data_IF_619342272550
#
_entry.id   IF_619342272550
#
_cell.length_a   1.000
_cell.length_b   1.000
_cell.length_c   1.000
_cell.angle_alpha   90.00
_cell.angle_beta   90.00
_cell.angle_gamma   90.00
#
_symmetry.space_group_name_H-M   'P 1'
#
loop_
_entity.id
_entity.type
_entity.pdbx_description
1 polymer ?
#
# COMPACT_ATOMS: atom_id res chain seq x y z
N UNK A 1 -64.13 -24.45 14.09
CA UNK A 1 -63.29 -24.16 13.17
C UNK A 1 -61.65 -24.29 14.37
N UNK A 2 -61.03 -24.93 14.55
CA UNK A 2 -59.94 -26.14 13.80
C UNK A 2 -59.35 -25.40 12.97
N UNK A 3 -58.05 -25.37 13.57
CA UNK A 3 -56.97 -26.53 14.02
C UNK A 3 -55.85 -25.63 13.99
N UNK A 4 -54.86 -26.36 15.19
CA UNK A 4 -53.27 -25.67 15.54
C UNK A 4 -52.63 -26.94 14.89
N UNK A 5 -51.50 -27.13 14.98
CA UNK A 5 -49.96 -26.41 14.63
C UNK A 5 -49.31 -27.91 13.60
N UNK A 6 -48.25 -27.38 12.78
CA UNK A 6 -46.78 -28.36 12.95
C UNK A 6 -46.26 -27.59 12.28
N UNK A 7 -44.57 -28.01 12.74
CA UNK A 7 -43.31 -27.97 12.44
C UNK A 7 -42.90 -29.41 11.67
N UNK A 8 -42.32 -29.41 10.94
CA UNK A 8 -41.13 -30.28 10.21
C UNK A 8 -40.06 -29.78 9.32
N UNK A 9 -38.77 -29.42 9.68
CA UNK A 9 -37.82 -30.58 9.21
C UNK A 9 -37.83 -31.17 8.22
N UNK A 10 -36.44 -30.50 7.29
CA UNK A 10 -35.91 -31.31 6.54
C UNK A 10 -34.06 -31.36 6.65
N UNK A 11 -33.55 -32.22 7.05
CA UNK A 11 -32.09 -32.45 6.62
C UNK A 11 -32.04 -32.55 4.96
N UNK A 12 -30.63 -31.76 3.96
CA UNK A 12 -30.36 -32.48 3.12
C UNK A 12 -28.94 -32.31 2.67
N UNK A 13 -27.74 -33.17 2.81
CA UNK A 13 -26.76 -33.92 2.99
C UNK A 13 -26.48 -33.70 1.37
N UNK A 14 -25.48 -33.52 0.55
CA UNK A 14 -24.59 -33.68 -0.51
C UNK A 14 -23.78 -32.68 -0.76
N UNK A 15 -22.51 -33.18 -1.04
CA UNK A 15 -21.61 -34.09 -1.36
C UNK A 15 -21.69 -33.73 -2.86
N UNK A 16 -21.10 -32.94 -3.24
CA UNK A 16 -20.56 -33.09 -5.14
C UNK A 16 -19.63 -34.29 -5.25
N UNK A 17 -19.55 -35.19 -5.85
CA UNK A 17 -18.58 -35.90 -6.70
C UNK A 17 -17.73 -35.53 -7.49
N UNK A 18 -16.57 -35.58 -7.13
CA UNK A 18 -15.52 -35.81 -9.06
C UNK A 18 -16.40 -36.75 -9.91
N UNK A 19 -15.78 -35.77 -10.92
CA UNK A 19 -15.70 -37.08 -12.29
C UNK A 19 -14.87 -36.26 -12.91
N UNK A 20 -13.58 -36.92 -13.02
CA UNK A 20 -13.31 -37.95 -14.47
C UNK A 20 -13.52 -37.73 -15.43
N UNK A 21 -12.33 -37.22 -16.09
CA UNK A 21 -12.64 -36.83 -17.88
C UNK A 21 -11.01 -38.88 -17.68
N UNK A 22 -11.84 -39.11 -18.31
CA UNK A 22 -10.81 -40.46 -18.72
C UNK A 22 -10.14 -40.22 -20.60
N UNK A 23 -9.20 -40.77 -20.16
CA UNK A 23 -8.38 -41.31 -21.38
C UNK A 23 -9.21 -41.58 -22.50
N UNK A 24 -8.19 -40.57 -23.84
CA UNK A 24 -8.19 -41.51 -25.38
C UNK A 24 -6.78 -41.85 -25.12
N UNK A 25 -6.25 -42.74 -26.02
CA UNK A 25 -4.95 -43.35 -26.37
C UNK A 25 -3.73 -42.75 -27.38
N UNK A 26 -2.94 -43.37 -27.30
CA UNK A 26 -2.05 -43.84 -27.89
C UNK A 26 -2.04 -43.09 -29.31
N UNK A 27 -0.47 -42.60 -29.67
CA UNK A 27 0.29 -42.82 -30.82
C UNK A 27 1.68 -42.47 -30.46
N UNK A 28 2.38 -43.47 -30.19
CA UNK A 28 3.66 -43.28 -30.15
C UNK A 28 4.48 -42.54 -31.99
N UNK A 29 4.67 -41.89 -32.32
CA UNK A 29 5.96 -41.43 -33.52
C UNK A 29 6.83 -41.87 -33.20
N UNK A 30 7.67 -43.08 -33.27
CA UNK A 30 9.42 -42.48 -33.00
C UNK A 30 9.81 -41.30 -34.22
N UNK A 31 10.05 -40.11 -34.06
CA UNK A 31 10.60 -39.05 -34.57
C UNK A 31 12.35 -39.21 -34.56
N UNK A 32 12.92 -39.86 -35.66
CA UNK A 32 14.23 -39.97 -35.72
C UNK A 32 14.61 -38.76 -36.39
N UNK A 33 15.39 -37.77 -35.44
CA UNK A 33 15.79 -36.44 -35.38
C UNK A 33 16.93 -36.49 -36.21
N UNK A 34 17.18 -36.22 -37.44
CA UNK A 34 18.16 -36.13 -38.72
C UNK A 34 18.70 -35.09 -38.38
N UNK A 35 19.86 -35.09 -37.03
CA UNK A 35 21.00 -33.76 -36.83
C UNK A 35 21.25 -33.19 -38.14
N UNK A 36 21.12 -32.61 -39.17
CA UNK A 36 22.01 -32.15 -39.79
C UNK A 36 22.92 -31.05 -38.95
N UNK A 37 24.60 -31.28 -39.03
CA UNK A 37 25.11 -30.38 -38.65
C UNK A 37 25.11 -28.81 -39.98
N UNK A 38 24.50 -28.10 -39.52
CA UNK A 38 25.06 -27.00 -40.45
C UNK A 38 26.10 -26.59 -39.86
N UNK A 39 26.89 -26.67 -40.27
CA UNK A 39 28.10 -25.26 -41.11
C UNK A 39 27.83 -24.26 -40.93
N UNK A 40 27.34 -23.65 -39.83
CA UNK A 40 27.89 -21.73 -39.56
C UNK A 40 28.42 -21.57 -40.79
N UNK A 41 27.98 -21.29 -41.56
CA UNK A 41 29.03 -19.91 -42.35
C UNK A 41 29.50 -18.84 -41.45
N UNK A 42 30.55 -19.10 -40.87
CA UNK A 42 31.20 -18.09 -40.14
C UNK A 42 32.03 -16.81 -40.98
N UNK A 43 30.83 -16.34 -41.89
CA UNK A 43 31.41 -15.03 -42.42
C UNK A 43 32.41 -14.58 -41.62
N UNK A 44 33.65 -14.17 -42.55
CA UNK A 44 34.63 -13.82 -41.77
C UNK A 44 34.25 -12.20 -41.02
N UNK A 45 34.67 -11.99 -39.82
CA UNK A 45 34.42 -10.58 -38.92
C UNK A 45 35.64 -10.03 -38.78
N UNK A 46 35.89 -8.77 -38.89
CA UNK A 46 37.14 -8.58 -38.77
C UNK A 46 36.87 -7.09 -38.00
N UNK A 47 37.42 -7.04 -36.50
CA UNK A 47 37.23 -6.53 -35.07
C UNK A 47 38.59 -5.27 -35.77
N UNK A 48 37.86 -3.96 -35.30
CA UNK A 48 38.63 -2.99 -35.40
C UNK A 48 38.44 -1.88 -34.01
N UNK A 49 39.58 -1.26 -33.45
CA UNK A 49 39.74 -0.24 -32.39
C UNK A 49 40.96 0.65 -32.39
N UNK A 50 40.55 1.69 -31.71
CA UNK A 50 41.53 2.36 -31.35
C UNK A 50 42.46 1.76 -30.38
N UNK A 51 43.41 2.12 -29.82
CA UNK A 51 44.71 2.05 -28.27
C UNK A 51 44.31 3.11 -27.98
N UNK A 52 45.44 2.81 -26.80
CA UNK A 52 45.19 4.03 -25.66
C UNK A 52 46.14 5.47 -26.58
N UNK A 53 47.48 4.89 -27.61
CA UNK A 53 48.22 5.82 -27.96
C UNK A 53 47.86 5.95 -29.17
N UNK A 54 46.50 5.89 -29.97
CA UNK A 54 45.82 6.40 -31.04
C UNK A 54 46.27 5.67 -32.49
N UNK A 55 46.72 4.52 -31.92
CA UNK A 55 46.80 3.43 -33.35
C UNK A 55 45.87 2.58 -33.43
N UNK A 56 45.72 2.58 -34.78
CA UNK A 56 44.46 1.38 -35.36
C UNK A 56 44.46 -0.21 -35.45
N UNK A 57 44.16 -1.18 -34.35
CA UNK A 57 44.39 -2.19 -34.37
C UNK A 57 43.09 -2.91 -35.36
N UNK A 58 43.76 -3.89 -36.50
CA UNK A 58 42.76 -4.39 -36.76
C UNK A 58 43.01 -5.77 -37.22
N UNK A 59 41.95 -6.78 -36.64
CA UNK A 59 42.23 -8.47 -36.46
C UNK A 59 41.11 -9.59 -36.61
N UNK A 60 41.35 -10.69 -37.41
CA UNK A 60 39.82 -11.30 -37.44
C UNK A 60 39.18 -11.99 -36.43
N UNK A 61 39.80 -11.86 -35.45
CA UNK A 61 39.35 -11.92 -33.98
C UNK A 61 39.48 -10.98 -32.81
N UNK A 62 38.68 -10.85 -32.10
CA UNK A 62 38.53 -9.75 -30.90
C UNK A 62 39.58 -9.70 -30.63
N UNK A 63 40.10 -8.25 -29.77
CA UNK A 63 40.90 -7.81 -30.00
C UNK A 63 41.46 -7.80 -28.05
N UNK A 64 42.01 -8.45 -27.53
CA UNK A 64 42.46 -8.37 -26.03
C UNK A 64 42.64 -6.68 -25.68
N UNK A 65 43.78 -6.08 -26.13
CA UNK A 65 43.92 -4.63 -25.86
C UNK A 65 43.22 -3.93 -25.58
N UNK A 66 41.66 -4.28 -26.22
CA UNK A 66 40.50 -3.31 -27.14
C UNK A 66 39.11 -3.52 -25.96
N UNK A 67 39.67 -4.46 -24.84
CA UNK A 67 38.63 -4.84 -24.00
C UNK A 67 37.80 -4.37 -23.21
N UNK A 68 39.05 -3.22 -23.31
CA UNK A 68 38.20 -1.61 -21.91
C UNK A 68 37.62 -1.16 -22.91
N UNK A 69 37.17 -1.02 -24.52
CA UNK A 69 36.73 -0.34 -25.33
C UNK A 69 35.48 -0.94 -25.97
N UNK A 70 35.19 0.06 -27.14
CA UNK A 70 33.89 -0.65 -27.69
C UNK A 70 34.91 -1.01 -28.85
N UNK A 71 34.93 -2.14 -30.01
CA UNK A 71 35.52 -2.81 -31.36
C UNK A 71 34.33 -2.75 -32.20
N UNK A 72 34.46 -2.12 -33.14
CA UNK A 72 33.41 -2.47 -34.45
C UNK A 72 33.47 -3.39 -35.44
N UNK A 73 33.00 -3.98 -35.42
CA UNK A 73 32.73 -5.64 -36.55
C UNK A 73 32.37 -4.95 -37.83
N UNK A 74 32.93 -5.66 -38.53
CA UNK A 74 33.36 -5.08 -39.92
C UNK A 74 33.13 -6.59 -40.70
N UNK A 75 32.19 -6.73 -41.52
CA UNK A 75 32.03 -7.63 -42.26
C UNK A 75 32.97 -7.80 -43.46
N UNK A 76 33.78 -9.13 -43.38
CA UNK A 76 35.18 -9.75 -44.06
C UNK A 76 35.21 -9.63 -45.34
N UNK A 77 33.55 -9.86 -45.56
CA UNK A 77 33.61 -9.71 -47.38
C UNK A 77 33.54 -8.50 -47.99
N UNK A 78 32.27 -7.35 -47.35
CA UNK A 78 32.23 -6.46 -47.49
C UNK A 78 32.74 -4.98 -47.03
N UNK A 79 33.42 -5.09 -46.16
CA UNK A 79 33.83 -4.28 -45.47
C UNK A 79 32.95 -3.05 -44.64
N UNK A 80 31.85 -3.70 -44.89
CA UNK A 80 30.73 -2.69 -44.32
C UNK A 80 30.70 -2.95 -42.07
N UNK A 81 30.65 -2.03 -41.56
CA UNK A 81 29.97 -1.99 -40.38
C UNK A 81 28.79 -2.98 -40.01
N UNK A 82 29.26 -3.85 -39.34
CA UNK A 82 28.46 -5.36 -39.02
C UNK A 82 27.51 -5.35 -37.84
N UNK A 83 28.22 -4.23 -36.72
CA UNK A 83 27.94 -4.33 -35.58
C UNK A 83 29.16 -3.42 -34.67
N UNK A 84 28.98 -3.87 -33.33
CA UNK A 84 29.58 -3.03 -32.32
C UNK A 84 29.90 -4.13 -31.31
N UNK A 85 31.18 -4.63 -30.48
CA UNK A 85 31.14 -5.22 -29.02
C UNK A 85 31.52 -4.41 -28.09
N UNK A 86 30.69 -4.38 -27.38
CA UNK A 86 30.80 -3.68 -26.05
C UNK A 86 32.27 -4.12 -25.01
N UNK A 87 32.79 -2.69 -24.66
CA UNK A 87 33.66 -2.79 -23.26
C UNK A 87 33.30 -3.87 -22.32
N UNK A 88 34.10 -4.92 -21.94
CA UNK A 88 33.94 -6.51 -21.14
C UNK A 88 34.12 -5.73 -19.83
N UNK A 89 33.32 -4.90 -19.27
CA UNK A 89 34.03 -4.59 -17.30
C UNK A 89 34.11 -5.23 -16.62
N UNK A 90 35.03 -5.39 -15.40
CA UNK A 90 35.14 -6.11 -14.47
C UNK A 90 33.83 -6.33 -13.67
N UNK A 91 33.74 -7.25 -12.32
CA UNK A 91 32.57 -7.96 -12.07
C UNK A 91 32.08 -6.78 -10.97
N UNK A 92 33.04 -5.95 -10.64
CA UNK A 92 33.15 -4.74 -9.34
C UNK A 92 32.32 -3.20 -10.32
N UNK A 93 33.29 -2.96 -11.77
CA UNK A 93 33.00 -2.06 -12.47
C UNK A 93 31.65 -2.39 -12.52
N UNK A 94 30.55 -3.52 -13.30
CA UNK A 94 29.22 -3.88 -13.78
C UNK A 94 28.47 -3.48 -12.15
N UNK A 95 29.02 -3.77 -11.09
CA UNK A 95 28.21 -3.48 -9.97
C UNK A 95 27.98 -2.10 -9.78
N UNK A 96 29.47 -1.33 -9.64
CA UNK A 96 28.84 0.08 -9.23
C UNK A 96 28.13 0.76 -10.47
N UNK A 97 28.15 0.57 -12.13
CA UNK A 97 27.56 0.90 -12.46
C UNK A 97 25.78 0.58 -12.74
N UNK A 98 25.57 -0.79 -12.27
CA UNK A 98 24.12 -1.20 -11.79
C UNK A 98 23.74 -0.69 -10.42
N UNK A 99 24.88 -0.34 -9.58
CA UNK A 99 24.04 0.67 -8.21
C UNK A 99 24.23 2.11 -8.62
N UNK A 100 24.79 3.03 -9.24
CA UNK A 100 24.40 4.08 -9.67
C UNK A 100 23.32 3.92 -10.78
N UNK A 101 22.83 3.61 -11.90
CA UNK A 101 21.70 2.86 -12.29
C UNK A 101 20.61 2.96 -11.28
N UNK A 102 20.82 2.10 -10.52
CA UNK A 102 19.86 1.65 -9.39
C UNK A 102 19.20 3.06 -8.42
N UNK A 103 20.45 3.99 -8.06
CA UNK A 103 20.57 5.21 -7.55
C UNK A 103 19.81 6.29 -8.58
N UNK A 104 20.12 6.70 -9.74
CA UNK A 104 19.57 7.26 -10.66
C UNK A 104 17.65 7.02 -10.87
N UNK A 105 17.74 5.90 -11.07
CA UNK A 105 16.13 5.34 -10.99
C UNK A 105 14.98 5.58 -10.43
N UNK A 106 15.88 5.03 -8.86
CA UNK A 106 14.82 5.28 -7.22
C UNK A 106 15.13 6.65 -7.23
N UNK A 107 15.82 7.81 -7.65
CA UNK A 107 15.57 9.66 -7.68
C UNK A 107 14.54 9.93 -8.58
N UNK A 108 14.69 9.11 -10.08
CA UNK A 108 13.67 9.52 -10.75
C UNK A 108 12.37 8.96 -10.66
N UNK A 109 11.94 8.03 -10.03
CA UNK A 109 10.83 7.59 -9.04
C UNK A 109 10.45 8.18 -8.38
N UNK A 110 10.98 8.81 -7.15
CA UNK A 110 10.86 9.34 -5.78
C UNK A 110 10.38 10.82 -6.76
N UNK A 111 10.62 11.56 -7.46
CA UNK A 111 10.33 12.83 -8.08
C UNK A 111 9.33 12.56 -8.99
N UNK A 112 9.07 11.53 -9.77
CA UNK A 112 7.50 10.87 -10.37
C UNK A 112 6.27 10.95 -9.57
N UNK A 113 6.75 10.09 -8.15
CA UNK A 113 5.98 10.06 -7.35
C UNK A 113 5.39 11.29 -6.42
N UNK A 114 6.24 12.69 -6.50
CA UNK A 114 6.04 13.38 -5.57
C UNK A 114 5.37 14.34 -6.43
N UNK A 115 5.16 14.71 -7.75
CA UNK A 115 4.47 15.27 -8.63
C UNK A 115 3.13 14.19 -9.07
N UNK A 116 2.91 13.29 -8.77
CA UNK A 116 2.23 12.72 -8.49
C UNK A 116 0.87 12.88 -7.36
N UNK A 117 1.17 13.14 -6.18
CA UNK A 117 1.18 13.17 -4.96
C UNK A 117 0.19 14.58 -5.14
N UNK A 118 1.25 15.36 -5.58
CA UNK A 118 1.11 16.73 -5.73
C UNK A 118 -0.19 16.74 -6.41
N UNK A 119 -0.35 16.09 -7.79
CA UNK A 119 -1.63 16.21 -8.50
C UNK A 119 -2.95 15.83 -8.34
N UNK A 120 -2.56 14.68 -7.34
CA UNK A 120 -3.53 14.56 -6.81
C UNK A 120 -4.09 14.73 -5.88
N UNK A 121 -3.39 15.48 -4.79
CA UNK A 121 -4.12 16.70 -4.10
C UNK A 121 -4.50 18.15 -4.34
N UNK A 122 -4.06 18.36 -5.54
CA UNK A 122 -4.80 19.61 -6.18
C UNK A 122 -6.09 19.02 -7.24
N UNK A 123 -6.05 17.86 -7.39
CA UNK A 123 -7.41 17.10 -7.97
C UNK A 123 -8.80 17.36 -7.04
N UNK A 124 -8.17 16.25 -5.70
CA UNK A 124 -8.73 16.24 -4.88
C UNK A 124 -9.69 17.95 -4.16
N UNK A 125 -8.79 18.43 -3.73
CA UNK A 125 -8.61 20.01 -3.29
C UNK A 125 -8.39 20.89 -4.01
N UNK A 126 -9.37 21.50 -4.95
CA UNK A 126 -9.13 22.39 -5.90
C UNK A 126 -8.70 23.88 -5.36
N UNK A 127 -9.56 23.85 -4.02
CA UNK A 127 -9.41 25.65 -3.43
C UNK A 127 -9.23 25.14 -1.84
N UNK A 128 -9.26 26.10 -1.38
CA UNK A 128 -9.46 26.13 0.71
C UNK A 128 -10.54 25.41 0.92
N UNK A 129 -11.82 26.23 0.54
CA UNK A 129 -13.55 25.86 0.70
C UNK A 129 -13.71 23.73 0.37
N UNK A 130 -12.86 23.75 -0.71
CA UNK A 130 -13.27 21.98 -0.47
C UNK A 130 -12.56 21.42 0.43
N UNK A 131 -11.33 21.97 0.09
CA UNK A 131 -10.49 21.62 1.68
C UNK A 131 -11.30 21.14 2.95
N UNK A 132 -11.97 22.32 3.07
CA UNK A 132 -12.76 22.78 4.19
C UNK A 132 -13.64 21.90 4.73
N UNK A 133 -14.46 21.89 3.59
CA UNK A 133 -15.92 21.05 2.99
C UNK A 133 -15.15 19.58 3.91
N UNK A 134 -14.39 18.77 3.16
CA UNK A 134 -13.56 17.42 3.61
C UNK A 134 -13.18 17.07 4.79
N UNK A 135 -12.57 18.53 5.62
CA UNK A 135 -12.11 18.63 7.11
C UNK A 135 -13.51 18.42 7.95
N UNK A 136 -14.58 18.68 7.92
CA UNK A 136 -15.56 19.11 8.60
C UNK A 136 -16.32 17.48 8.15
N UNK A 137 -16.55 17.01 7.23
CA UNK A 137 -17.29 15.54 6.46
C UNK A 137 -16.36 14.49 7.52
N UNK A 138 -14.88 14.98 7.50
CA UNK A 138 -14.08 13.72 8.30
C UNK A 138 -14.29 14.24 9.65
N UNK A 139 -14.53 14.87 10.21
CA UNK A 139 -14.97 14.99 11.91
C UNK A 139 -16.43 14.93 12.37
N UNK A 140 -17.56 14.62 11.35
CA UNK A 140 -18.82 13.81 11.46
C UNK A 140 -19.09 12.91 11.85
N UNK A 141 -18.55 11.88 11.69
CA UNK A 141 -18.97 10.62 12.61
C UNK A 141 -18.14 11.20 13.71
N UNK A 142 -17.37 11.06 14.26
CA UNK A 142 -16.66 11.41 15.89
C UNK A 142 -17.76 12.28 16.34
N UNK A 143 -17.98 13.84 16.22
CA UNK A 143 -18.77 14.42 16.30
C UNK A 143 -20.12 13.91 16.75
N UNK A 144 -20.97 13.11 15.88
CA UNK A 144 -21.84 12.10 16.16
C UNK A 144 -21.91 11.55 17.49
N UNK A 145 -20.84 10.29 17.77
CA UNK A 145 -20.52 9.70 18.38
C UNK A 145 -20.26 10.33 19.99
N UNK A 146 -19.70 11.34 20.15
CA UNK A 146 -19.31 12.54 21.04
C UNK A 146 -21.17 13.00 21.32
N UNK A 147 -21.44 13.67 20.56
CA UNK A 147 -22.70 13.91 21.22
C UNK A 147 -23.74 12.92 21.41
N UNK A 148 -24.19 12.10 20.88
CA UNK A 148 -24.79 10.60 21.45
C UNK A 148 -23.64 10.26 22.76
N UNK A 149 -22.91 10.52 22.94
CA UNK A 149 -22.03 10.46 24.47
C UNK A 149 -22.19 11.37 25.41
N UNK A 150 -22.55 12.53 25.45
CA UNK A 150 -23.10 13.52 25.98
C UNK A 150 -24.64 13.71 26.71
N UNK A 151 -25.14 13.17 25.64
CA UNK A 151 -26.41 13.14 26.22
C UNK A 151 -26.74 11.73 26.95
N UNK A 152 -25.53 10.95 27.03
CA UNK A 152 -25.76 9.99 28.35
C UNK A 152 -24.99 9.77 29.51
N UNK A 153 -24.20 11.20 29.17
CA UNK A 153 -23.22 11.42 30.27
C UNK A 153 -24.48 12.33 31.65
N UNK A 154 -25.43 13.23 30.74
CA UNK A 154 -26.37 13.97 30.82
C UNK A 154 -27.23 13.32 31.92
N UNK A 155 -27.83 12.25 31.32
CA UNK A 155 -28.81 11.30 32.05
C UNK A 155 -27.91 10.72 33.30
N UNK A 156 -26.43 10.74 33.21
CA UNK A 156 -25.88 9.89 34.15
C UNK A 156 -26.24 10.88 35.30
N UNK A 157 -26.06 12.29 35.17
CA UNK A 157 -25.85 13.19 36.04
C UNK A 157 -27.11 13.67 36.36
N UNK A 158 -28.10 13.26 35.63
CA UNK A 158 -29.80 13.36 36.41
C UNK A 158 -29.56 12.62 37.10
N UNK A 159 -29.21 11.11 37.35
CA UNK A 159 -29.67 10.40 37.87
C UNK A 159 -28.78 10.43 38.87
N UNK A 160 -27.70 10.72 39.16
CA UNK A 160 -26.62 11.18 40.33
C UNK A 160 -27.32 12.28 41.42
N UNK A 161 -28.49 13.11 40.47
CA UNK A 161 -29.07 13.85 41.83
C UNK A 161 -30.00 13.20 42.14
N UNK A 162 -30.19 12.60 41.54
CA UNK A 162 -31.53 12.27 41.77
C UNK A 162 -31.36 11.39 42.91
N UNK A 163 -30.40 9.80 42.96
CA UNK A 163 -29.34 9.42 44.04
C UNK A 163 -29.03 10.60 45.07
N UNK A 164 -28.57 11.41 44.97
CA UNK A 164 -28.25 12.41 45.84
C UNK A 164 -29.66 12.78 46.77
N UNK A 165 -30.63 13.57 45.88
CA UNK A 165 -31.92 13.20 46.83
C UNK A 165 -32.48 12.07 47.79
N UNK A 166 -32.31 11.22 47.07
CA UNK A 166 -32.61 9.77 47.89
C UNK A 166 -31.73 9.68 49.13
N UNK A 167 -30.32 9.96 49.22
CA UNK A 167 -29.22 10.08 50.03
C UNK A 167 -29.49 10.92 51.29
N UNK A 168 -30.36 12.11 51.10
CA UNK A 168 -31.11 13.53 51.97
C UNK A 168 -31.78 12.87 52.94
N UNK A 169 -32.76 11.37 53.13
CA UNK A 169 -33.37 10.53 53.90
C UNK A 169 -32.16 10.29 54.90
N UNK A 170 -31.13 9.84 54.18
CA UNK A 170 -30.01 9.37 55.23
C UNK A 170 -29.15 10.47 55.85
N UNK A 171 -29.21 11.64 56.01
CA UNK A 171 -28.36 12.53 55.97
C UNK A 171 -27.60 13.02 55.65
N UNK A 172 -27.17 12.84 54.01
CA UNK A 172 -26.40 12.59 53.13
C UNK A 172 -25.39 11.67 53.45
N UNK A 173 -25.62 10.65 54.10
CA UNK A 173 -24.41 9.54 55.02
C UNK A 173 -24.19 8.10 53.75
N UNK A 174 -23.71 8.12 52.88
CA UNK A 174 -23.50 6.80 52.61
C UNK A 174 -23.43 6.00 53.36
N UNK A 175 -23.10 5.84 54.48
CA UNK A 175 -22.68 4.64 55.09
C UNK A 175 -24.23 4.21 56.39
N UNK A 176 -25.20 5.00 55.85
CA UNK A 176 -26.23 4.97 56.61
C UNK A 176 -27.12 4.57 55.41
N UNK A 177 -26.92 4.63 54.46
CA UNK A 177 -27.94 3.98 53.10
C UNK A 177 -27.89 2.70 53.24
N UNK A 178 -28.94 1.90 52.73
CA UNK A 178 -29.16 1.08 52.07
C UNK A 178 -28.05 -0.07 50.80
N UNK A 179 -27.71 -0.77 51.07
CA UNK A 179 -27.02 -1.44 50.48
C UNK A 179 -26.93 -1.22 48.74
N UNK A 180 -28.23 -1.08 48.20
CA UNK A 180 -28.86 -1.03 46.88
C UNK A 180 -28.57 0.07 46.47
N UNK A 181 -28.65 1.32 47.68
CA UNK A 181 -28.49 2.66 46.83
C UNK A 181 -26.83 3.12 47.19
N UNK A 182 -26.11 2.84 48.01
CA UNK A 182 -24.68 2.49 47.95
C UNK A 182 -24.10 1.87 46.26
N UNK A 183 -24.61 0.65 45.92
CA UNK A 183 -23.82 0.37 45.03
C UNK A 183 -24.40 1.23 43.53
N UNK A 184 -25.82 1.32 44.08
CA UNK A 184 -26.43 2.92 42.67
C UNK A 184 -25.36 3.61 42.62
N UNK A 185 -25.26 4.36 43.67
CA UNK A 185 -24.16 5.52 43.56
C UNK A 185 -22.98 5.39 42.96
N UNK A 186 -22.33 4.32 43.66
CA UNK A 186 -21.01 3.65 43.42
C UNK A 186 -21.18 3.38 41.76
N UNK A 187 -21.84 2.86 41.31
CA UNK A 187 -22.09 2.39 39.53
C UNK A 187 -22.15 3.60 38.62
N UNK A 188 -23.06 4.82 39.19
CA UNK A 188 -23.49 6.01 38.30
C UNK A 188 -22.15 6.73 38.27
N UNK A 189 -21.19 6.75 39.36
CA UNK A 189 -20.17 7.61 39.39
C UNK A 189 -18.86 6.58 38.85
N UNK A 190 -18.64 5.36 38.40
CA UNK A 190 -18.02 5.18 37.83
C UNK A 190 -18.59 4.73 36.15
N UNK A 191 -19.86 4.95 35.97
CA UNK A 191 -20.12 5.38 34.51
C UNK A 191 -20.19 6.78 33.85
N UNK A 192 -20.14 7.49 34.73
CA UNK A 192 -19.95 9.04 34.79
C UNK A 192 -17.87 9.21 34.11
N UNK A 193 -17.59 8.60 35.10
CA UNK A 193 -15.62 8.58 34.21
C UNK A 193 -15.86 7.97 33.77
N UNK A 194 -16.19 6.81 33.18
CA UNK A 194 -16.19 6.25 31.65
C UNK A 194 -16.56 6.88 30.66
N UNK A 195 -17.90 7.61 30.47
CA UNK A 195 -18.42 7.92 30.06
C UNK A 195 -17.69 9.46 29.42
N UNK A 196 -16.89 10.06 30.41
CA UNK A 196 -16.12 11.56 30.58
C UNK A 196 -14.76 11.15 29.84
N UNK A 197 -14.21 9.94 30.12
CA UNK A 197 -12.79 9.33 29.58
C UNK A 197 -12.88 8.91 27.85
N UNK A 198 -14.46 8.60 27.94
CA UNK A 198 -14.54 8.02 26.12
C UNK A 198 -14.83 9.14 25.66
N UNK A 199 -15.55 10.55 25.71
CA UNK A 199 -15.52 11.68 25.15
C UNK A 199 -14.23 11.88 25.17
N UNK A 200 -13.41 12.55 26.39
CA UNK A 200 -12.04 12.96 26.35
C UNK A 200 -10.64 12.14 25.18
N UNK A 201 -11.17 10.85 24.86
CA UNK A 201 -10.28 9.94 23.73
C UNK A 201 -10.93 10.89 22.31
N UNK A 202 -12.40 10.47 22.13
CA UNK A 202 -12.97 10.98 21.15
C UNK A 202 -12.77 12.59 20.51
N UNK A 203 -12.58 13.27 21.29
CA UNK A 203 -12.36 15.14 21.00
C UNK A 203 -10.35 14.46 21.27
N UNK A 204 -9.38 13.86 21.61
CA UNK A 204 -8.48 13.32 20.68
C UNK A 204 -8.50 13.24 19.57
N UNK A 205 -9.06 12.04 19.09
CA UNK A 205 -9.42 11.73 17.64
C UNK A 205 -9.70 12.46 16.68
N UNK A 206 -10.49 13.54 17.10
CA UNK A 206 -11.14 15.04 16.80
C UNK A 206 -9.75 16.05 16.18
N UNK A 207 -9.32 15.96 17.59
CA UNK A 207 -7.79 17.04 17.05
C UNK A 207 -6.76 16.24 16.39
N UNK A 208 -7.11 14.73 16.37
CA UNK A 208 -5.97 14.70 15.03
C UNK A 208 -5.82 14.24 13.51
N UNK A 209 -7.41 14.20 13.45
CA UNK A 209 -8.10 14.64 11.85
C UNK A 209 -7.56 16.23 12.02
N UNK A 210 -7.92 16.98 12.94
CA UNK A 210 -7.61 18.68 12.38
C UNK A 210 -6.34 18.38 12.29
N UNK A 211 -4.91 17.72 13.20
CA UNK A 211 -3.91 18.47 13.11
C UNK A 211 -3.49 17.68 10.98
N UNK A 212 -3.86 16.71 10.87
CA UNK A 212 -3.50 16.27 9.91
C UNK A 212 -3.91 17.40 8.77
N UNK A 213 -5.18 17.16 8.51
CA UNK A 213 -5.79 18.59 7.61
C UNK A 213 -4.77 19.60 7.39
N UNK A 214 -4.54 19.91 8.37
CA UNK A 214 -3.59 21.16 8.83
C UNK A 214 -2.22 21.15 8.27
N UNK A 215 -1.62 19.85 8.56
CA UNK A 215 -0.57 19.79 7.53
C UNK A 215 -0.52 19.55 6.03
N UNK A 216 -1.44 19.09 5.75
CA UNK A 216 -2.21 19.16 4.03
C UNK A 216 -2.46 20.35 3.64
N UNK A 217 -3.15 20.81 4.43
CA UNK A 217 -2.96 22.53 3.86
C UNK A 217 -2.32 23.63 3.66
N UNK A 218 -1.15 23.21 4.35
CA UNK A 218 -0.01 23.84 4.72
C UNK A 218 0.86 23.59 3.19
N UNK A 219 0.60 22.31 3.21
CA UNK A 219 1.08 22.04 1.16
C UNK A 219 0.76 21.99 0.14
N UNK A 220 -0.80 22.42 0.46
CA UNK A 220 -1.88 22.65 -0.57
C UNK A 220 -1.99 24.35 -0.83
N UNK A 221 -1.59 25.17 -0.02
CA UNK A 221 -1.60 26.47 0.10
C UNK A 221 0.05 27.01 -0.81
N UNK A 222 0.87 26.29 -0.28
CA UNK A 222 2.48 26.30 -1.30
C UNK A 222 1.85 26.03 -2.56
N UNK A 223 0.55 24.88 -3.21
CA UNK A 223 0.75 24.35 -4.47
C UNK A 223 -0.57 25.49 -5.34
N UNK A 224 -0.91 25.75 -4.28
CA UNK A 224 -2.06 27.00 -4.83
C UNK A 224 -1.43 28.44 -5.57
N UNK A 225 -0.56 28.74 -4.58
CA UNK A 225 0.26 29.56 -4.79
C UNK A 225 1.29 30.03 -6.05
N UNK A 226 1.59 29.00 -6.13
CA UNK A 226 2.86 28.46 -7.62
C UNK A 226 1.83 29.00 -9.13
#
# INVERSE_FOLDING_TARGET
MTKSPERARRCGAGALPMAAWACCLALTAAQTVVQTAQASDQRARIYTCVDAHGRTLTSDRPIPACNDREQRILDGVTGHQSGTRAPSYTAEERREMAQKEQQRQAEQKRLRDVQQRERILLMRYPDEKAHGVAREKAKENVRAVIAGAQLQLEQLQEDKVRLANELEFYQNDISKAPPMLRRNIQANQQNIEEQERFIAGKRGEEKRIDEQFDVELAELQRLWAR
#
